data_IF_238804639277
#
_entry.id   IF_238804639277
#
_cell.length_a   1.000
_cell.length_b   1.000
_cell.length_c   1.000
_cell.angle_alpha   90.00
_cell.angle_beta   90.00
_cell.angle_gamma   90.00
#
_symmetry.space_group_name_H-M   'P 1'
#
loop_
_entity.id
_entity.type
_entity.pdbx_description
1 polymer ?
#
# COMPACT_ATOMS: atom_id res chain seq x y z
N UNK A 1 -20.74 12.41 -6.81
CA UNK A 1 -21.50 12.68 -8.58
C UNK A 1 -21.62 11.98 -9.56
N UNK A 2 -22.22 11.56 -10.47
CA UNK A 2 -22.23 10.70 -11.87
C UNK A 2 -22.06 11.31 -12.91
N UNK A 3 -21.19 10.85 -13.48
CA UNK A 3 -20.89 11.58 -14.63
C UNK A 3 -21.52 10.93 -15.84
N UNK A 4 -21.53 12.29 -17.02
CA UNK A 4 -22.30 11.68 -18.26
C UNK A 4 -21.65 10.18 -18.99
N UNK A 5 -20.73 9.68 -18.47
CA UNK A 5 -19.99 8.43 -19.06
C UNK A 5 -20.75 7.43 -17.81
N UNK A 6 -21.50 7.64 -17.17
CA UNK A 6 -21.79 7.00 -15.79
C UNK A 6 -20.97 6.43 -15.20
N UNK A 7 -19.99 7.04 -15.31
CA UNK A 7 -18.94 6.33 -13.74
C UNK A 7 -19.06 7.65 -12.72
N UNK A 8 -18.57 7.10 -11.45
CA UNK A 8 -19.57 7.33 -9.96
C UNK A 8 -18.12 7.66 -9.39
N UNK A 9 -18.13 9.43 -9.18
CA UNK A 9 -17.71 9.55 -8.28
C UNK A 9 -17.64 10.58 -7.07
N UNK A 10 -16.75 10.43 -5.59
CA UNK A 10 -16.59 10.75 -4.52
C UNK A 10 -15.85 11.71 -3.93
N UNK A 11 -16.59 13.14 -3.55
CA UNK A 11 -15.60 13.93 -2.80
C UNK A 11 -15.34 13.37 -1.56
N UNK A 12 -13.55 13.37 -1.52
CA UNK A 12 -13.19 12.92 -0.32
C UNK A 12 -12.20 13.78 0.62
N UNK A 13 -11.92 13.72 1.76
CA UNK A 13 -11.63 14.54 2.41
C UNK A 13 -10.15 14.09 3.23
N UNK A 14 -9.18 14.08 2.57
CA UNK A 14 -7.96 13.45 3.54
C UNK A 14 -7.27 13.72 4.61
N UNK A 15 -7.47 12.86 5.34
CA UNK A 15 -7.71 12.29 6.40
C UNK A 15 -5.58 13.65 7.07
N UNK A 16 -6.72 14.58 7.94
CA UNK A 16 -4.89 15.57 8.05
C UNK A 16 -4.39 16.61 7.23
N UNK A 17 -5.55 16.82 6.12
CA UNK A 17 -5.35 17.51 5.18
C UNK A 17 -6.67 18.88 5.34
N UNK A 18 -6.90 19.99 5.15
CA UNK A 18 -7.90 20.99 5.05
C UNK A 18 -8.95 20.21 3.97
N UNK A 19 -9.83 21.31 3.97
CA UNK A 19 -10.72 21.37 2.24
C UNK A 19 -10.08 21.77 0.88
N UNK A 20 -8.80 22.32 1.23
CA UNK A 20 -8.18 22.80 -0.28
C UNK A 20 -7.56 21.77 -0.54
N UNK A 21 -7.39 20.42 -0.60
CA UNK A 21 -7.05 19.44 -0.98
C UNK A 21 -8.33 18.07 -0.97
N UNK A 22 -9.69 18.74 -0.80
CA UNK A 22 -10.57 17.91 -1.24
C UNK A 22 -10.55 17.46 -2.69
N UNK A 23 -10.33 16.47 -3.23
CA UNK A 23 -10.73 15.69 -4.12
C UNK A 23 -11.74 14.87 -5.28
N UNK A 24 -12.41 14.85 -6.12
CA UNK A 24 -12.93 13.66 -6.76
C UNK A 24 -12.41 12.73 -7.01
N UNK A 25 -12.76 11.43 -6.70
CA UNK A 25 -12.19 10.23 -6.88
C UNK A 25 -13.47 9.39 -7.25
N UNK A 26 -12.89 8.65 -8.44
CA UNK A 26 -13.84 7.33 -8.84
C UNK A 26 -13.86 6.45 -8.07
N UNK A 27 -14.99 6.01 -7.35
CA UNK A 27 -15.26 4.97 -6.47
C UNK A 27 -15.03 3.60 -6.34
N UNK A 28 -15.12 3.28 -8.12
CA UNK A 28 -14.45 1.88 -8.56
C UNK A 28 -12.94 1.73 -8.50
N UNK A 29 -12.65 2.78 -9.12
CA UNK A 29 -11.13 2.94 -9.35
C UNK A 29 -10.08 2.98 -8.37
N UNK A 30 -10.17 4.11 -7.29
CA UNK A 30 -9.64 4.90 -6.83
C UNK A 30 -9.87 4.26 -5.06
N UNK A 31 -11.26 4.18 -4.78
CA UNK A 31 -11.81 4.12 -2.94
C UNK A 31 -11.57 2.95 -3.26
N UNK A 32 -11.36 2.12 -1.54
CA UNK A 32 -11.18 0.45 -1.32
C UNK A 32 -11.02 0.95 0.16
N UNK A 33 -11.78 0.02 0.34
CA UNK A 33 -11.06 -0.49 1.95
C UNK A 33 -9.31 -0.02 2.73
N UNK A 34 -9.44 0.70 3.82
CA UNK A 34 -7.79 0.86 4.21
C UNK A 34 -7.44 -0.53 4.42
N UNK A 35 -5.95 -0.82 4.12
CA UNK A 35 -5.27 -1.61 4.45
C UNK A 35 -5.03 -1.93 5.82
N UNK A 36 -4.51 -2.96 6.02
CA UNK A 36 -4.42 -3.46 7.12
C UNK A 36 -2.78 -3.70 7.96
N UNK A 37 -2.40 -3.05 8.65
CA UNK A 37 -0.95 -3.12 8.89
C UNK A 37 -0.99 -4.64 9.02
N UNK A 38 0.81 -5.58 8.65
CA UNK A 38 1.11 -6.31 9.01
C UNK A 38 1.98 -6.80 10.35
N UNK A 39 1.24 -7.30 11.41
CA UNK A 39 2.29 -7.88 12.75
C UNK A 39 3.53 -8.02 12.64
N UNK A 40 4.57 -8.02 13.88
CA UNK A 40 5.87 -9.07 13.24
C UNK A 40 5.34 -10.36 13.10
N UNK A 41 4.49 -10.68 13.90
CA UNK A 41 3.84 -12.38 14.23
C UNK A 41 3.17 -12.81 13.34
N UNK A 42 2.66 -12.07 12.59
CA UNK A 42 1.82 -12.43 11.27
C UNK A 42 2.19 -12.29 9.97
N UNK A 43 3.75 -11.58 9.98
CA UNK A 43 4.17 -12.04 8.94
C UNK A 43 4.11 -13.05 7.71
N UNK A 44 3.91 -14.32 8.45
CA UNK A 44 3.66 -15.64 7.97
C UNK A 44 2.65 -15.48 7.05
N UNK A 45 1.35 -14.44 7.18
CA UNK A 45 0.29 -14.70 6.39
C UNK A 45 0.55 -13.85 4.94
N UNK A 46 1.32 -13.05 5.24
CA UNK A 46 1.97 -12.95 3.73
C UNK A 46 2.68 -13.40 2.67
N UNK A 47 2.02 -14.03 0.93
CA UNK A 47 2.53 -14.65 0.69
C UNK A 47 3.31 -14.07 -1.15
N UNK A 48 3.70 -15.03 -1.67
CA UNK A 48 4.21 -14.24 -2.78
C UNK A 48 2.90 -14.21 -3.63
N UNK A 49 2.91 -13.39 -4.59
CA UNK A 49 1.35 -13.08 -5.72
C UNK A 49 0.42 -11.70 -4.41
N UNK A 50 0.72 -11.69 -3.21
CA UNK A 50 -0.38 -10.59 -2.51
C UNK A 50 0.17 -9.64 -2.79
N UNK A 51 -1.11 -8.59 -2.95
CA UNK A 51 -0.98 -7.35 -3.20
C UNK A 51 -1.08 -6.75 -1.98
N UNK A 52 0.08 -5.31 -1.84
CA UNK A 52 0.46 -5.06 -0.20
C UNK A 52 0.29 -3.26 -0.86
N UNK A 53 0.07 -2.36 0.61
CA UNK A 53 0.02 -1.26 0.54
C UNK A 53 1.89 -0.44 0.81
N UNK A 54 2.88 -0.03 -0.36
CA UNK A 54 4.18 -0.48 0.46
C UNK A 54 4.66 1.33 0.99
N UNK A 55 5.13 1.15 1.82
CA UNK A 55 5.70 2.80 1.92
C UNK A 55 7.14 3.09 1.60
N UNK A 56 6.99 4.25 0.78
CA UNK A 56 8.35 4.42 0.52
C UNK A 56 8.70 6.01 0.56
N UNK A 57 9.52 6.02 1.68
CA UNK A 57 10.36 7.20 1.89
C UNK A 57 11.03 7.93 0.61
N UNK A 58 10.50 9.09 0.02
CA UNK A 58 11.18 9.70 -0.90
C UNK A 58 11.49 11.24 -0.08
N UNK A 59 12.57 11.87 -0.92
CA UNK A 59 13.20 13.32 -0.62
C UNK A 59 12.23 14.62 -0.59
N UNK A 60 10.70 14.54 -1.35
CA UNK A 60 9.98 15.25 -1.50
C UNK A 60 8.75 14.89 -0.25
N UNK A 61 8.26 13.87 -0.97
CA UNK A 61 7.01 13.25 0.40
C UNK A 61 7.31 12.30 0.08
N UNK A 62 6.70 11.11 1.44
CA UNK A 62 6.63 10.02 1.41
C UNK A 62 5.00 9.17 0.51
N UNK A 63 5.30 8.26 0.28
CA UNK A 63 4.36 7.87 -0.60
C UNK A 63 3.79 6.48 -0.15
N UNK A 64 2.68 6.39 -0.35
CA UNK A 64 1.90 4.82 -0.23
C UNK A 64 1.36 4.57 -1.45
N UNK A 65 2.15 3.17 -2.03
CA UNK A 65 2.27 2.47 -3.45
C UNK A 65 1.67 0.67 -3.12
N UNK A 66 0.70 0.91 -4.63
CA UNK A 66 0.78 -0.49 -4.90
C UNK A 66 1.39 -1.41 -5.07
N UNK A 67 1.55 -2.54 -4.68
CA UNK A 67 2.98 -3.58 -5.04
C UNK A 67 2.59 -5.03 -4.87
N UNK A 68 3.01 -5.64 -5.83
CA UNK A 68 2.51 -7.12 -5.40
C UNK A 68 4.13 -7.80 -5.08
N UNK A 69 3.57 -8.82 -4.18
CA UNK A 69 5.25 -9.48 -3.60
C UNK A 69 5.45 -10.61 -4.29
N UNK A 70 6.46 -10.41 -4.89
CA UNK A 70 7.48 -11.42 -5.60
C UNK A 70 8.21 -12.66 -5.18
N UNK A 71 8.96 -12.44 -3.91
CA UNK A 71 9.32 -12.92 -3.19
C UNK A 71 9.71 -12.78 -1.70
N UNK A 72 9.71 -14.23 -0.86
CA UNK A 72 10.17 -13.31 0.39
C UNK A 72 11.27 -14.28 0.84
N UNK A 73 12.50 -13.62 1.47
CA UNK A 73 13.29 -14.22 2.15
C UNK A 73 13.16 -14.26 3.68
N UNK A 74 12.49 -15.19 4.14
CA UNK A 74 12.26 -15.90 5.76
C UNK A 74 13.46 -16.25 6.29
N UNK A 75 13.45 -15.08 7.44
CA UNK A 75 14.32 -15.21 8.43
C UNK A 75 13.97 -16.01 9.83
N UNK A 76 14.99 -16.55 10.53
CA UNK A 76 14.01 -16.82 12.17
C UNK A 76 14.60 -15.69 12.92
N UNK A 77 13.44 -15.20 13.49
CA UNK A 77 12.91 -14.38 14.36
C UNK A 77 11.85 -14.09 15.61
N UNK A 78 11.83 -13.61 16.66
CA UNK A 78 10.41 -13.78 17.28
C UNK A 78 9.41 -13.17 16.91
N UNK A 79 8.49 -13.03 17.78
CA UNK A 79 6.99 -12.34 17.61
C UNK A 79 7.32 -10.77 17.74
N UNK A 80 8.50 -10.45 18.42
CA UNK A 80 8.18 -8.94 18.85
C UNK A 80 8.76 -7.59 16.78
N UNK A 81 9.82 -8.84 16.89
CA UNK A 81 10.59 -8.12 15.46
C UNK A 81 10.31 -8.97 14.33
N UNK A 82 10.10 -9.06 13.37
CA UNK A 82 10.16 -9.37 12.04
C UNK A 82 11.69 -8.72 11.26
N UNK A 83 12.43 -10.04 10.72
CA UNK A 83 13.74 -9.18 9.93
C UNK A 83 13.30 -10.12 8.81
N UNK A 84 12.24 -10.78 8.10
CA UNK A 84 11.70 -11.08 6.57
C UNK A 84 12.21 -9.86 6.01
N UNK A 85 12.77 -10.02 4.41
CA UNK A 85 12.57 -9.25 3.27
C UNK A 85 11.86 -9.96 2.31
N UNK A 86 11.05 -8.74 2.03
CA UNK A 86 9.71 -8.82 0.90
C UNK A 86 10.50 -8.29 -0.35
N UNK A 87 10.60 -8.90 -1.11
CA UNK A 87 10.42 -8.54 -3.02
C UNK A 87 9.50 -8.33 -2.86
N UNK A 88 8.69 -6.88 -3.64
CA UNK A 88 7.87 -6.60 -4.64
C UNK A 88 7.95 -5.88 -5.52
N UNK A 89 7.11 -5.57 -6.26
CA UNK A 89 7.29 -4.72 -7.46
C UNK A 89 6.46 -4.29 -7.86
N UNK A 90 6.17 -2.50 -7.59
CA UNK A 90 4.99 -1.74 -8.09
C UNK A 90 4.34 -1.81 -9.34
N UNK A 91 2.98 -1.56 -9.06
CA UNK A 91 2.18 -1.89 -10.35
C UNK A 91 2.35 -0.75 -11.16
N UNK A 92 2.82 0.52 -11.28
CA UNK A 92 2.25 1.91 -11.66
C UNK A 92 4.13 2.01 -12.69
N UNK A 93 5.12 1.35 -12.03
CA UNK A 93 6.76 1.33 -12.85
C UNK A 93 7.02 0.18 -13.11
N UNK A 94 6.51 -0.83 -12.26
CA UNK A 94 7.50 -1.99 -12.52
C UNK A 94 8.41 -2.14 -11.44
N UNK A 95 8.89 -1.25 -11.03
CA UNK A 95 10.28 -1.16 -10.04
C UNK A 95 10.33 -2.54 -8.87
N UNK A 96 11.31 -2.59 -8.97
CA UNK A 96 11.10 -3.60 -7.94
C UNK A 96 12.18 -3.50 -6.34
N UNK A 97 12.16 -3.71 -5.28
CA UNK A 97 12.22 -3.41 -3.96
C UNK A 97 12.22 -4.28 -3.26
N UNK A 98 13.29 -3.89 -2.28
CA UNK A 98 13.17 -4.97 -0.69
C UNK A 98 12.60 -4.67 0.23
N UNK A 99 11.68 -4.79 0.58
CA UNK A 99 10.88 -3.97 2.01
C UNK A 99 10.77 -5.10 3.47
N UNK A 100 11.34 -4.39 4.36
CA UNK A 100 10.44 -5.13 5.72
C UNK A 100 9.46 -4.61 5.91
N UNK A 101 9.31 -5.47 7.53
CA UNK A 101 7.40 -5.49 7.55
C UNK A 101 6.81 -4.35 7.67
N UNK A 102 7.54 -2.99 7.95
CA UNK A 102 7.17 -2.05 8.80
C UNK A 102 7.00 -1.16 7.49
N UNK A 103 7.42 -1.69 5.92
CA UNK A 103 7.14 -0.52 4.89
C UNK A 103 6.07 -1.44 4.00
N UNK A 104 5.34 -2.50 4.56
CA UNK A 104 3.99 -3.24 4.14
C UNK A 104 2.93 -3.25 4.27
#
# INVERSE_FOLDING_TARGET
RTLSTGEEEARVRFSRLDNEHDEWLNIKKSVRQRSIPVESSECGRVKVGDLLVCFQEREDQPLCRDAHVLDIKREVHDSKKCSCVFIVRFDDDNTEEQLGIDKI
#
